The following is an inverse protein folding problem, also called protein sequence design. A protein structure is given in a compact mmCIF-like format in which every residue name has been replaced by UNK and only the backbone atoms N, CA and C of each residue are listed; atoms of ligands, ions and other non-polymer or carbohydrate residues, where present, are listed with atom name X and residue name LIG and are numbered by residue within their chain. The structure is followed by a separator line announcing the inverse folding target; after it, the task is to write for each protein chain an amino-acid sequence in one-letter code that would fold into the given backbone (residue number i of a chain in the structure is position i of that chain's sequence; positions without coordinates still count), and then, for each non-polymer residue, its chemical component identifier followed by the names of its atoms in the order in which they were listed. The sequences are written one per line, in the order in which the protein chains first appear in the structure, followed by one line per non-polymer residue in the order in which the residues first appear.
data_IF_491654038361
#
_entry.id   IF_491654038361
#
_cell.length_a   1.000
_cell.length_b   1.000
_cell.length_c   1.000
_cell.angle_alpha   90.00
_cell.angle_beta   90.00
_cell.angle_gamma   90.00
#
_symmetry.space_group_name_H-M   'P 1'
#
loop_
_entity.id
_entity.type
_entity.pdbx_description
1 polymer ?
#
# COMPACT_ATOMS: atom_id res chain seq x y z
N UNK A 1 17.03 1.96 5.19
CA UNK A 1 16.00 1.32 4.81
C UNK A 1 16.31 -0.18 4.17
N UNK A 2 16.63 0.06 2.97
CA UNK A 2 16.87 -1.36 2.01
C UNK A 2 17.03 -2.34 2.59
N UNK A 3 18.54 -2.32 3.41
CA UNK A 3 19.18 -3.98 4.00
C UNK A 3 18.29 -3.88 5.35
N UNK A 4 17.71 -3.47 5.71
CA UNK A 4 16.31 -3.24 6.66
C UNK A 4 15.62 -4.12 6.44
N UNK A 5 15.02 -3.52 5.64
CA UNK A 5 13.90 -4.18 4.45
C UNK A 5 14.11 -5.83 4.23
N UNK A 6 15.35 -5.87 3.59
CA UNK A 6 15.45 -7.11 2.96
C UNK A 6 15.40 -8.38 4.08
N UNK A 7 16.50 -7.40 5.51
CA UNK A 7 17.02 -8.58 6.60
C UNK A 7 15.20 -8.88 6.96
N UNK A 8 14.74 -7.93 7.36
CA UNK A 8 12.99 -8.32 8.05
C UNK A 8 12.57 -8.77 6.91
N UNK A 9 12.44 -8.50 6.00
CA UNK A 9 11.85 -9.89 4.80
C UNK A 9 11.93 -11.43 4.75
N UNK A 10 13.63 -11.75 4.86
CA UNK A 10 13.99 -12.63 4.76
C UNK A 10 13.43 -13.37 6.62
N UNK A 11 13.77 -12.63 7.22
CA UNK A 11 13.70 -12.89 8.58
C UNK A 11 11.79 -13.28 8.44
N UNK A 12 11.07 -12.61 7.57
CA UNK A 12 9.39 -13.34 8.21
C UNK A 12 9.43 -14.16 6.58
N UNK A 13 9.88 -14.33 5.88
CA UNK A 13 9.61 -15.25 4.55
C UNK A 13 10.83 -16.13 4.26
N UNK A 14 11.77 -16.60 4.94
CA UNK A 14 12.86 -17.90 5.17
C UNK A 14 12.27 -19.17 5.45
N UNK A 15 11.34 -18.96 6.62
CA UNK A 15 10.82 -20.25 7.22
C UNK A 15 9.93 -20.81 6.37
N UNK A 16 9.56 -20.29 4.82
CA UNK A 16 8.28 -20.99 4.09
C UNK A 16 8.79 -22.25 3.39
N UNK A 17 10.00 -22.52 3.51
CA UNK A 17 10.34 -23.97 3.17
C UNK A 17 10.14 -24.94 3.50
N UNK A 18 9.09 -25.26 4.78
CA UNK A 18 8.94 -26.78 5.60
C UNK A 18 7.68 -26.28 6.37
N UNK A 19 6.31 -26.76 5.48
CA UNK A 19 5.51 -27.35 6.11
C UNK A 19 4.37 -26.10 5.78
N UNK A 20 3.02 -26.70 5.31
CA UNK A 20 2.06 -25.73 4.87
C UNK A 20 1.11 -25.21 6.26
N UNK A 21 1.23 -25.14 7.38
CA UNK A 21 0.65 -25.21 8.63
C UNK A 21 1.34 -23.64 9.20
N UNK A 22 1.45 -22.82 8.13
CA UNK A 22 3.01 -21.84 8.90
C UNK A 22 2.06 -20.70 8.02
N UNK A 23 0.77 -20.57 7.30
CA UNK A 23 0.25 -19.50 7.01
C UNK A 23 0.09 -18.31 8.10
N UNK A 24 -0.97 -18.77 8.78
CA UNK A 24 -1.62 -17.91 9.57
C UNK A 24 -0.82 -17.20 10.51
N UNK A 25 0.32 -18.14 11.21
CA UNK A 25 1.38 -17.76 12.22
C UNK A 25 1.92 -16.10 11.44
N UNK A 26 2.56 -16.39 10.17
CA UNK A 26 2.67 -15.19 9.40
C UNK A 26 2.06 -14.10 9.29
N UNK A 27 1.16 -13.85 8.89
CA UNK A 27 -0.40 -12.98 8.82
C UNK A 27 0.24 -12.45 10.34
N UNK A 28 0.09 -13.14 11.76
CA UNK A 28 0.07 -12.21 12.62
C UNK A 28 1.66 -11.69 13.43
N UNK A 29 2.47 -12.21 12.46
CA UNK A 29 3.94 -11.33 12.80
C UNK A 29 4.18 -10.75 12.12
N UNK A 30 3.68 -10.60 10.47
CA UNK A 30 4.21 -9.44 9.57
C UNK A 30 2.99 -8.38 10.68
N UNK A 31 1.89 -8.40 11.24
CA UNK A 31 0.75 -7.82 11.57
C UNK A 31 1.23 -6.80 12.91
N UNK A 32 2.07 -7.53 13.76
CA UNK A 32 2.58 -7.20 14.97
C UNK A 32 4.08 -6.25 13.94
N UNK A 33 4.67 -6.76 13.29
CA UNK A 33 5.84 -5.70 12.64
C UNK A 33 5.57 -4.77 12.02
N UNK A 34 4.41 -4.48 11.66
CA UNK A 34 3.70 -3.22 11.35
C UNK A 34 3.21 -2.09 11.83
N UNK A 35 2.25 -3.05 13.25
CA UNK A 35 2.11 -2.03 14.24
C UNK A 35 2.85 -1.90 15.33
N UNK A 36 4.11 -2.73 15.34
CA UNK A 36 5.21 -2.13 16.31
C UNK A 36 5.67 -0.40 15.72
N UNK A 37 5.89 -0.71 14.28
CA UNK A 37 6.53 0.67 13.62
C UNK A 37 5.40 1.61 13.65
N UNK A 38 4.32 1.48 13.55
CA UNK A 38 3.13 2.71 13.47
C UNK A 38 3.18 3.31 14.52
N UNK A 39 3.27 2.24 15.98
CA UNK A 39 3.47 2.75 17.37
C UNK A 39 4.99 3.52 17.38
N UNK A 40 5.95 3.28 17.00
CA UNK A 40 7.26 3.86 17.22
C UNK A 40 7.06 5.35 16.48
N UNK A 41 6.32 5.42 15.23
CA UNK A 41 6.26 6.28 14.53
C UNK A 41 5.59 7.29 15.18
N UNK A 42 4.34 7.12 15.86
CA UNK A 42 3.52 8.57 16.06
C UNK A 42 4.42 8.75 18.10
N UNK A 43 5.14 7.48 18.58
CA UNK A 43 5.68 7.99 19.81
C UNK A 43 7.36 9.15 19.42
N UNK A 44 7.58 8.71 18.22
CA UNK A 44 8.75 9.54 17.52
C UNK A 44 8.30 11.14 17.05
N UNK A 45 6.73 11.17 16.31
CA UNK A 45 6.44 12.38 16.28
C UNK A 45 6.29 13.24 17.16
N UNK A 46 5.91 12.85 18.26
CA UNK A 46 4.85 13.42 19.63
C UNK A 46 6.06 13.52 20.38
N UNK A 47 7.48 12.96 20.67
CA UNK A 47 8.47 13.33 21.66
C UNK A 47 9.34 13.66 21.29
N UNK A 48 10.20 13.34 19.90
CA UNK A 48 11.35 13.67 19.13
C UNK A 48 11.34 15.07 18.36
N UNK A 49 10.75 14.55 17.03
CA UNK A 49 10.38 15.77 16.10
C UNK A 49 8.85 15.36 14.80
N UNK A 50 8.35 16.43 14.44
CA UNK A 50 7.41 16.47 13.52
C UNK A 50 7.22 15.68 12.36
N UNK A 51 7.15 14.39 11.84
CA UNK A 51 7.37 13.69 10.65
C UNK A 51 8.03 14.87 9.70
N UNK A 52 8.73 15.13 9.12
CA UNK A 52 9.71 15.67 7.73
C UNK A 52 10.39 14.92 6.45
N UNK A 53 9.71 15.09 5.56
CA UNK A 53 10.02 14.06 4.13
C UNK A 53 11.35 15.21 3.62
N UNK A 54 11.76 16.09 4.20
CA UNK A 54 12.73 17.40 3.52
C UNK A 54 13.92 16.93 4.38
N UNK A 55 13.47 16.37 5.91
CA UNK A 55 14.67 16.33 6.69
C UNK A 55 15.31 14.76 7.09
N UNK A 56 14.18 14.18 6.01
CA UNK A 56 14.47 12.41 6.23
C UNK A 56 14.45 12.09 7.82
N UNK A 57 13.97 12.51 8.72
CA UNK A 57 14.02 12.15 10.16
C UNK A 57 13.65 10.99 10.82
N UNK A 58 14.07 10.53 11.62
CA UNK A 58 13.86 9.43 12.12
C UNK A 58 12.50 9.18 12.41
N UNK A 59 11.19 9.97 12.44
CA UNK A 59 10.22 9.95 12.71
C UNK A 59 9.57 9.33 11.22
N UNK A 60 10.30 9.76 9.85
CA UNK A 60 9.83 9.30 9.08
C UNK A 60 9.96 7.94 8.55
N UNK A 61 11.29 8.04 8.60
CA UNK A 61 11.45 6.34 8.57
C UNK A 61 10.61 5.69 9.06
N UNK A 62 10.63 5.47 10.12
CA UNK A 62 9.71 4.44 11.07
C UNK A 62 8.01 4.55 10.41
N UNK A 63 7.76 5.88 10.33
CA UNK A 63 6.10 5.92 8.97
C UNK A 63 6.58 5.50 8.08
N UNK A 64 7.52 5.49 7.35
CA UNK A 64 7.79 4.20 5.96
C UNK A 64 7.69 2.93 6.17
N UNK A 65 8.72 2.69 7.02
CA UNK A 65 8.41 1.15 7.23
C UNK A 65 6.87 0.77 7.84
N UNK A 66 6.41 1.95 8.79
CA UNK A 66 4.78 1.45 8.98
C UNK A 66 4.19 0.86 8.11
N UNK A 67 3.83 2.08 7.43
CA UNK A 67 3.24 2.22 5.86
C UNK A 67 3.53 0.98 4.83
N UNK A 68 4.73 0.59 4.35
CA UNK A 68 5.82 -0.78 3.90
C UNK A 68 4.68 -1.87 4.33
N UNK A 69 4.94 -2.26 5.84
CA UNK A 69 4.48 -3.74 6.55
C UNK A 69 3.03 -3.34 6.53
N UNK A 70 2.48 -2.55 6.49
CA UNK A 70 1.03 -2.32 6.88
C UNK A 70 0.44 -2.73 5.34
N UNK A 71 0.62 -2.33 4.22
CA UNK A 71 0.44 -3.01 2.91
C UNK A 71 0.90 -4.93 2.95
N UNK A 72 1.85 -5.15 3.02
CA UNK A 72 2.06 -6.36 3.18
C UNK A 72 1.07 -7.07 4.23
N UNK A 73 1.28 -6.72 5.33
CA UNK A 73 -0.09 -7.12 6.56
C UNK A 73 -1.43 -7.43 5.51
N UNK A 74 -1.93 -6.23 4.96
CA UNK A 74 -3.26 -6.74 5.00
C UNK A 74 -3.22 -7.40 3.06
N UNK A 75 -2.32 -7.64 1.94
CA UNK A 75 -1.76 -8.24 1.20
C UNK A 75 -1.76 -10.08 1.93
N UNK A 76 -1.25 -10.26 2.94
CA UNK A 76 -0.71 -11.84 3.31
C UNK A 76 -2.13 -11.75 4.19
N UNK A 77 -3.00 -11.28 4.56
CA UNK A 77 -4.08 -11.31 5.21
C UNK A 77 -5.57 -11.54 4.20
N UNK A 78 -5.41 -10.86 3.32
CA UNK A 78 -6.41 -11.12 1.62
C UNK A 78 -6.12 -12.85 1.31
N UNK A 79 -4.85 -12.78 0.97
CA UNK A 79 -3.86 -14.02 0.56
C UNK A 79 -4.84 -15.14 1.30
N UNK A 80 -4.49 -15.03 3.12
CA UNK A 80 -5.28 -16.22 3.41
C UNK A 80 -6.56 -16.16 3.84
N UNK A 81 -7.01 -15.12 3.35
CA UNK A 81 -8.98 -15.46 2.78
C UNK A 81 -9.23 -16.05 1.62
N UNK A 82 -8.84 -15.55 0.84
CA UNK A 82 -9.12 -15.80 -0.57
C UNK A 82 -7.70 -17.07 -0.87
N UNK A 83 -8.05 -18.31 -0.78
CA UNK A 83 -7.40 -19.62 -0.67
C UNK A 83 -7.47 -20.09 -2.13
N UNK A 84 -7.96 -19.66 -3.07
CA UNK A 84 -7.93 -20.90 -4.50
C UNK A 84 -7.80 -19.55 -5.65
N UNK A 85 -8.40 -18.02 -5.87
CA UNK A 85 -7.74 -17.51 -6.80
C UNK A 85 -7.66 -16.16 -6.40
N UNK A 86 -6.93 -15.32 -7.21
CA UNK A 86 -6.52 -14.15 -7.04
C UNK A 86 -8.15 -12.95 -6.90
N UNK A 87 -7.70 -11.86 -6.67
CA UNK A 87 -9.00 -10.82 -6.19
C UNK A 87 -9.29 -10.38 -8.17
N UNK A 88 -10.41 -10.49 -8.68
CA UNK A 88 -10.05 -10.10 -9.71
C UNK A 88 -9.56 -7.98 -10.49
N UNK A 89 -9.72 -7.69 -9.32
CA UNK A 89 -9.49 -6.09 -9.17
C UNK A 89 -7.79 -6.34 -9.26
N UNK A 90 -7.16 -7.73 -8.53
CA UNK A 90 -5.80 -7.29 -8.25
C UNK A 90 -5.27 -7.62 -9.89
N UNK A 91 -5.99 -9.13 -10.40
CA UNK A 91 -5.22 -9.54 -11.67
C UNK A 91 -5.59 -7.82 -12.50
N UNK A 92 -6.58 -7.44 -12.27
CA UNK A 92 -6.78 -6.27 -13.07
C UNK A 92 -5.69 -5.40 -13.24
N UNK A 93 -5.36 -4.91 -12.30
CA UNK A 93 -4.08 -3.98 -11.94
C UNK A 93 -2.67 -4.52 -12.15
N UNK A 94 -2.48 -6.17 -12.21
CA UNK A 94 -1.27 -6.35 -12.85
C UNK A 94 -1.05 -6.46 -13.94
N UNK A 95 -2.29 -6.78 -14.74
CA UNK A 95 -2.03 -6.51 -16.44
C UNK A 95 -1.72 -5.26 -16.93
N UNK A 96 -2.12 -4.63 -16.64
CA UNK A 96 -2.03 -3.12 -16.91
C UNK A 96 -0.86 -2.06 -15.94
N UNK A 97 -0.36 -2.66 -15.18
CA UNK A 97 0.23 -2.30 -13.93
C UNK A 97 0.65 -0.68 -14.20
N UNK A 98 1.80 -0.65 -15.19
CA UNK A 98 2.27 0.87 -15.60
C UNK A 98 0.97 2.02 -15.97
N UNK A 99 -0.02 1.44 -16.53
CA UNK A 99 -1.15 2.06 -17.75
C UNK A 99 -1.87 2.44 -15.99
N UNK A 100 -2.26 1.45 -15.19
CA UNK A 100 -2.59 1.99 -13.71
C UNK A 100 -2.11 2.59 -13.48
N UNK A 101 -0.81 2.74 -13.28
CA UNK A 101 0.16 3.89 -12.29
C UNK A 101 0.03 5.40 -13.00
N UNK A 102 -0.13 5.23 -14.61
CA UNK A 102 0.03 6.53 -15.10
C UNK A 102 -1.46 7.54 -15.23
N UNK A 103 -2.26 6.36 -15.22
CA UNK A 103 -3.67 7.22 -15.01
C UNK A 103 -3.66 7.75 -13.54
N UNK A 104 -3.39 6.89 -12.35
CA UNK A 104 -3.30 7.42 -11.25
C UNK A 104 -2.80 8.69 -10.80
N UNK A 105 -1.39 8.84 -11.80
CA UNK A 105 -0.97 9.84 -11.27
C UNK A 105 -1.73 11.31 -12.38
N UNK A 106 -2.18 11.18 -13.39
CA UNK A 106 -2.85 11.68 -13.94
C UNK A 106 -4.15 12.21 -13.90
N UNK A 107 -4.98 11.47 -12.65
CA UNK A 107 -6.26 11.96 -11.95
C UNK A 107 -5.70 12.51 -10.48
N UNK A 108 -4.67 11.94 -9.62
CA UNK A 108 -4.14 12.91 -8.76
C UNK A 108 -3.63 14.00 -9.07
N UNK A 109 -2.67 14.19 -10.10
CA UNK A 109 -2.86 15.96 -10.83
C UNK A 109 -4.23 16.92 -11.20
N UNK A 110 -5.27 16.18 -11.59
CA UNK A 110 -6.59 16.32 -11.63
C UNK A 110 -7.02 17.39 -10.92
N UNK A 111 -6.94 16.18 -9.62
CA UNK A 111 -7.72 16.56 -8.33
C UNK A 111 -7.37 17.74 -7.54
N UNK A 112 -5.63 17.72 -7.57
CA UNK A 112 -4.75 18.67 -6.83
C UNK A 112 -4.94 20.34 -7.83
N UNK A 113 -4.92 19.94 -8.86
CA UNK A 113 -5.49 21.45 -10.08
C UNK A 113 -6.96 21.88 -10.00
N UNK A 114 -7.88 20.87 -9.41
CA UNK A 114 -9.39 21.10 -9.79
C UNK A 114 -9.90 21.46 -8.26
N UNK A 115 -9.41 21.03 -7.04
CA UNK A 115 -9.75 21.70 -5.91
C UNK A 115 -8.64 21.49 -5.20
N UNK A 116 -9.18 22.84 -4.31
CA UNK A 116 -7.95 23.32 -3.24
C UNK A 116 -8.08 22.33 -2.32
N UNK A 117 -7.15 21.36 -2.34
CA UNK A 117 -7.39 20.29 -1.17
C UNK A 117 -6.09 20.23 -0.30
N UNK A 118 -6.03 21.67 0.16
CA UNK A 118 -4.81 22.59 0.91
C UNK A 118 -6.28 22.86 1.92
N UNK A 119 -7.28 23.08 1.93
CA UNK A 119 -8.22 24.06 2.39
C UNK A 119 -9.61 23.08 2.72
N UNK A 120 -9.29 22.15 1.95
CA UNK A 120 -10.81 20.99 1.89
C UNK A 120 -10.82 20.29 3.20
N UNK A 121 -12.12 20.45 4.24
CA UNK A 121 -12.97 19.51 5.13
C UNK A 121 -12.08 18.47 5.01
N UNK A 122 -11.99 17.97 6.25
CA UNK A 122 -11.86 16.32 6.39
C UNK A 122 -13.00 15.38 5.48
N UNK A 123 -14.44 15.75 6.04
CA UNK A 123 -15.21 15.03 4.91
C UNK A 123 -15.05 15.14 3.11
N UNK A 124 -14.51 16.83 3.08
CA UNK A 124 -14.64 16.50 1.27
C UNK A 124 -13.29 16.02 1.17
N UNK A 125 -12.29 16.23 1.83
CA UNK A 125 -10.85 15.04 1.53
C UNK A 125 -11.40 13.30 1.46
N UNK A 126 -12.27 13.16 2.32
CA UNK A 126 -12.67 11.40 2.38
C UNK A 126 -13.16 11.52 1.06
N UNK A 127 -14.27 12.40 0.58
CA UNK A 127 -15.03 11.95 -0.23
C UNK A 127 -14.74 11.81 -1.77
N UNK A 128 -13.16 12.57 -1.57
CA UNK A 128 -12.63 12.87 -2.91
C UNK A 128 -11.72 11.98 -3.16
N UNK A 129 -11.23 11.11 -2.17
CA UNK A 129 -10.48 9.87 -2.18
C UNK A 129 -11.15 9.03 -2.37
N UNK A 130 -12.48 8.87 -1.72
CA UNK A 130 -13.54 7.39 -2.26
C UNK A 130 -13.91 7.70 -3.56
N UNK A 131 -14.18 8.83 -4.23
CA UNK A 131 -14.46 8.84 -5.91
C UNK A 131 -13.01 8.33 -6.60
N UNK A 132 -12.23 9.52 -6.03
CA UNK A 132 -10.59 8.98 -6.46
C UNK A 132 -10.07 7.22 -7.14
N UNK A 133 -10.32 6.79 -6.11
CA UNK A 133 -10.43 5.62 -5.44
C UNK A 133 -11.34 4.69 -6.61
N UNK A 134 -12.20 5.23 -6.49
CA UNK A 134 -13.63 4.29 -7.11
C UNK A 134 -13.30 4.23 -8.74
N UNK A 135 -13.19 5.59 -9.01
CA UNK A 135 -12.64 5.47 -10.57
C UNK A 135 -11.69 5.18 -11.35
N UNK A 136 -10.42 4.82 -10.36
CA UNK A 136 -9.52 4.27 -10.43
C UNK A 136 -9.52 2.90 -10.80
N UNK A 137 -10.56 2.04 -9.86
CA UNK A 137 -10.86 0.71 -9.88
C UNK A 137 -11.61 0.52 -11.01
N UNK A 138 -12.70 1.18 -11.47
CA UNK A 138 -13.35 1.01 -12.36
C UNK A 138 -12.83 1.20 -13.87
N UNK A 139 -12.25 2.42 -13.55
CA UNK A 139 -10.91 2.30 -15.22
C UNK A 139 -10.42 1.05 -15.78
N UNK A 140 -9.61 0.43 -14.45
CA UNK A 140 -8.53 -0.94 -14.19
C UNK A 140 -9.43 -2.15 -14.70
N UNK A 141 -10.77 -2.04 -13.94
CA UNK A 141 -11.57 -3.66 -14.61
C UNK A 141 -12.13 -3.18 -15.59
N UNK A 142 -12.64 -1.99 -16.23
CA UNK A 142 -13.26 -1.61 -17.72
C UNK A 142 -11.71 -1.99 -18.61
N UNK A 143 -10.49 -1.54 -18.30
CA UNK A 143 -9.76 -2.16 -19.27
C UNK A 143 -9.55 -3.60 -19.08
N UNK A 144 -9.89 -3.94 -18.18
CA UNK A 144 -9.49 -6.00 -18.35
C UNK A 144 -10.69 -6.64 -19.27
N UNK A 145 -11.76 -5.98 -18.87
CA UNK A 145 -12.70 -6.13 -19.72
C UNK A 145 -12.85 -6.17 -21.10
N UNK A 146 -12.36 -4.62 -21.09
CA UNK A 146 -11.89 -4.52 -23.04
C UNK A 146 -10.88 -5.26 -23.67
N UNK A 147 -9.85 -6.44 -22.99
CA UNK A 147 -8.92 -6.81 -22.95
C UNK A 147 -7.81 -5.79 -23.33
N UNK A 148 -7.65 -4.60 -23.29
CA UNK A 148 -6.47 -3.56 -23.45
C UNK A 148 -5.15 -4.31 -22.77
N UNK A 149 -4.17 -4.62 -23.41
CA UNK A 149 -2.83 -4.70 -22.97
C UNK A 149 -2.01 -3.56 -23.20
N UNK A 150 -1.97 -2.49 -22.19
CA UNK A 150 -0.65 -2.23 -22.48
C UNK A 150 0.41 -2.26 -22.27
N UNK A 151 1.24 -3.30 -23.14
CA UNK A 151 2.60 -3.65 -22.02
C UNK A 151 3.30 -2.59 -23.58
N UNK A 152 3.79 -1.77 -22.38
CA UNK A 152 4.97 -0.83 -22.81
C UNK A 152 6.37 -2.00 -22.13
N UNK A 153 6.62 -2.82 -23.21
CA UNK A 153 7.64 -4.44 -22.96
C UNK A 153 6.24 -5.03 -22.81
#
# INVERSE_FOLDING_TARGET
MYLIGVSLGYFLFHDLSSKGKIRSSQVVKVWVLATSFWILAIILDSYVERVSRRMCNFAYVMLVFGQNFQVISILTLAGSISHDKNLVLEEAFNQNMLGAFLVANILTGLVNLSVDTLSASPLAAFMILVAYTFNLCMLAGLAQFSGVRIKFW
#
